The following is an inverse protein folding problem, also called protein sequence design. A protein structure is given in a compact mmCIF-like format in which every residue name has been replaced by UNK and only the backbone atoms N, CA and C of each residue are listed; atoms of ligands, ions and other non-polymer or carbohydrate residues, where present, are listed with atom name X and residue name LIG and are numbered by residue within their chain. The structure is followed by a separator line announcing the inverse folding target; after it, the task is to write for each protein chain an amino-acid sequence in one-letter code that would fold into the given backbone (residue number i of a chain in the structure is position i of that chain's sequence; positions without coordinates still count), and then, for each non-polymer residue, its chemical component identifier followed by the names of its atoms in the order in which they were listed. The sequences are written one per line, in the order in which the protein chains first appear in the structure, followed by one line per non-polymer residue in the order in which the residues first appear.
data_IF_852847977668
#
_entry.id   IF_852847977668
#
_cell.length_a   1.000
_cell.length_b   1.000
_cell.length_c   1.000
_cell.angle_alpha   90.00
_cell.angle_beta   90.00
_cell.angle_gamma   90.00
#
_symmetry.space_group_name_H-M   'P 1'
#
loop_
_entity.id
_entity.type
_entity.pdbx_description
1 polymer ?
#
# COMPACT_ATOMS: atom_id res chain seq x y z
N UNK A 1 -4.27 -26.25 11.07
CA UNK A 1 -3.41 -25.95 11.49
C UNK A 1 -3.45 -24.12 11.08
N UNK A 2 -2.58 -23.36 12.31
CA UNK A 2 -3.01 -21.88 12.38
C UNK A 2 -2.03 -21.39 11.08
N UNK A 3 -2.30 -20.41 10.45
CA UNK A 3 -1.42 -20.29 9.03
C UNK A 3 -0.69 -18.98 9.91
N UNK A 4 0.85 -18.45 9.61
CA UNK A 4 1.04 -17.40 10.39
C UNK A 4 1.40 -16.13 9.87
N UNK A 5 1.07 -14.90 9.93
CA UNK A 5 1.37 -13.54 9.23
C UNK A 5 1.81 -13.75 8.15
N UNK A 6 3.16 -14.09 8.34
CA UNK A 6 4.52 -14.34 7.40
C UNK A 6 3.61 -15.66 5.97
N UNK A 7 3.14 -16.38 6.43
CA UNK A 7 2.71 -17.23 5.55
C UNK A 7 1.34 -16.48 4.74
N UNK A 8 0.41 -15.88 5.47
CA UNK A 8 -0.43 -15.04 5.28
C UNK A 8 0.15 -13.64 4.00
N UNK A 9 0.92 -12.99 4.49
CA UNK A 9 1.96 -12.38 3.83
C UNK A 9 2.57 -12.74 2.09
N UNK A 10 2.98 -13.91 2.33
CA UNK A 10 3.82 -14.93 1.36
C UNK A 10 2.33 -15.15 0.23
N UNK A 11 1.46 -15.68 0.68
CA UNK A 11 0.40 -15.89 -0.20
C UNK A 11 -0.38 -14.85 -0.91
N UNK A 12 -0.04 -13.57 0.05
CA UNK A 12 -0.71 -11.99 -0.51
C UNK A 12 0.55 -11.88 -1.64
N UNK A 13 1.63 -12.09 -1.44
CA UNK A 13 2.58 -11.19 -2.51
C UNK A 13 2.54 -12.15 -3.47
N UNK A 14 1.95 -13.49 -3.75
CA UNK A 14 2.21 -14.11 -5.00
C UNK A 14 0.47 -13.87 -5.96
N UNK A 15 0.03 -13.07 -4.76
CA UNK A 15 -1.21 -12.83 -5.26
C UNK A 15 -1.47 -11.37 -6.38
N UNK A 16 -0.60 -10.71 -5.80
CA UNK A 16 -0.50 -9.20 -6.07
C UNK A 16 0.66 -8.35 -6.79
N UNK A 17 0.44 -7.17 -7.18
CA UNK A 17 1.48 -6.97 -7.89
C UNK A 17 2.94 -6.04 -6.80
N UNK A 18 4.33 -6.70 -6.47
CA UNK A 18 4.77 -6.15 -5.24
C UNK A 18 5.97 -5.30 -6.22
N UNK A 19 5.86 -4.45 -6.03
CA UNK A 19 6.82 -3.46 -6.62
C UNK A 19 8.05 -2.98 -5.38
N UNK A 20 9.27 -2.42 -5.91
CA UNK A 20 10.27 -1.75 -4.91
C UNK A 20 10.45 -0.75 -5.19
N UNK A 21 11.16 0.17 -4.19
CA UNK A 21 11.08 1.69 -4.32
C UNK A 21 11.15 2.55 -5.74
N UNK A 22 12.03 2.22 -6.56
CA UNK A 22 12.68 2.71 -7.44
C UNK A 22 11.25 2.58 -8.59
N UNK A 23 10.76 1.06 -8.64
CA UNK A 23 9.44 1.15 -9.74
C UNK A 23 8.22 1.65 -9.09
N UNK A 24 7.76 1.34 -7.84
CA UNK A 24 6.91 2.18 -7.28
C UNK A 24 6.62 3.79 -7.83
N UNK A 25 8.17 4.63 -7.59
CA UNK A 25 8.56 5.78 -7.98
C UNK A 25 8.04 6.29 -9.51
N UNK A 26 8.55 5.68 -10.23
CA UNK A 26 8.36 5.18 -11.61
C UNK A 26 6.94 5.43 -11.85
N UNK A 27 5.93 4.06 -11.63
CA UNK A 27 4.76 4.57 -11.69
C UNK A 27 4.31 5.53 -10.76
N UNK A 28 4.43 6.10 -9.85
CA UNK A 28 4.08 7.52 -9.62
C UNK A 28 4.31 8.61 -10.38
N UNK A 29 5.45 8.59 -10.65
CA UNK A 29 5.61 9.93 -11.21
C UNK A 29 5.10 9.87 -12.91
N UNK A 30 4.78 8.60 -13.62
CA UNK A 30 4.40 8.74 -14.95
C UNK A 30 3.01 8.32 -14.88
N UNK A 31 1.73 8.28 -13.66
CA UNK A 31 0.65 8.14 -13.42
C UNK A 31 -0.05 9.76 -13.82
N UNK A 32 -1.31 9.64 -14.55
CA UNK A 32 -1.84 11.00 -14.55
C UNK A 32 -2.20 11.27 -12.90
N UNK A 33 -3.02 10.30 -12.39
CA UNK A 33 -3.13 10.55 -10.78
C UNK A 33 -3.06 8.59 -10.19
N UNK A 34 -2.33 8.81 -9.08
CA UNK A 34 -2.31 7.72 -8.51
C UNK A 34 -2.42 8.30 -6.95
N UNK A 35 -2.80 7.20 -6.06
CA UNK A 35 -2.92 7.06 -4.74
C UNK A 35 -1.45 6.62 -4.03
N UNK A 36 -1.01 6.94 -2.90
CA UNK A 36 -0.54 6.40 -1.90
C UNK A 36 -0.93 5.96 -0.91
N UNK A 37 -1.38 4.73 -0.26
CA UNK A 37 -1.39 4.92 0.93
C UNK A 37 -1.36 3.86 2.07
N UNK A 38 -1.01 4.86 3.30
CA UNK A 38 0.05 4.34 4.29
C UNK A 38 -1.08 3.97 5.24
N UNK A 39 -0.63 2.22 5.37
CA UNK A 39 -1.61 1.42 5.96
C UNK A 39 -1.25 1.07 7.53
N UNK A 40 0.05 2.27 7.99
CA UNK A 40 0.42 2.16 9.16
C UNK A 40 -0.63 2.66 9.88
N UNK A 41 -0.35 2.03 11.65
CA UNK A 41 -1.10 3.23 12.30
C UNK A 41 -1.03 4.52 12.13
N UNK A 42 -1.92 5.35 12.54
CA UNK A 42 -2.12 6.79 12.66
C UNK A 42 -0.64 7.52 14.18
N UNK A 43 -0.76 6.72 14.67
CA UNK A 43 0.24 7.35 15.50
C UNK A 43 2.23 7.25 14.75
N UNK A 44 2.24 6.20 14.14
CA UNK A 44 3.49 6.48 13.33
C UNK A 44 3.48 7.41 12.20
N UNK A 45 2.02 7.21 11.35
CA UNK A 45 1.67 8.49 10.06
C UNK A 45 1.93 9.94 10.89
N UNK A 46 1.52 10.25 12.08
CA UNK A 46 1.56 11.62 12.66
C UNK A 46 3.35 11.57 13.15
N UNK A 47 3.90 11.20 13.39
CA UNK A 47 5.59 11.48 14.10
C UNK A 47 6.01 11.06 12.48
N UNK A 48 5.61 10.74 11.30
CA UNK A 48 6.25 11.19 10.12
C UNK A 48 5.66 10.28 8.88
N UNK A 49 5.50 10.64 7.40
CA UNK A 49 4.97 10.19 6.66
C UNK A 49 5.47 10.87 4.95
N UNK A 50 4.61 10.13 4.06
CA UNK A 50 5.07 10.51 2.61
C UNK A 50 4.35 12.18 2.53
N UNK A 51 4.49 13.21 1.82
CA UNK A 51 4.26 14.39 1.69
C UNK A 51 2.77 14.06 1.33
N UNK A 52 2.77 12.93 0.29
CA UNK A 52 1.34 13.15 -0.90
C UNK A 52 0.74 11.36 -0.33
N UNK A 53 1.03 11.16 0.88
CA UNK A 53 0.26 9.61 1.04
C UNK A 53 -0.69 9.76 2.15
N UNK A 54 -1.75 9.49 2.29
CA UNK A 54 -3.51 9.21 2.75
C UNK A 54 -2.93 8.13 4.13
N UNK A 55 -2.95 8.18 5.25
CA UNK A 55 -3.40 7.80 5.96
C UNK A 55 -5.02 6.42 6.39
N UNK A 56 -4.73 5.41 5.69
CA UNK A 56 -5.77 4.58 6.19
C UNK A 56 -5.00 3.47 6.81
N UNK A 57 -4.86 3.01 8.17
CA UNK A 57 -4.59 2.00 8.98
C UNK A 57 -4.94 0.82 8.28
N UNK A 58 -4.43 -0.38 8.48
CA UNK A 58 -4.82 -1.25 7.61
C UNK A 58 -6.07 -2.17 8.75
N UNK A 59 -6.16 -1.78 9.54
CA UNK A 59 -7.79 -2.82 10.29
C UNK A 59 -8.74 -1.35 10.22
N UNK A 60 -8.81 -0.23 9.28
CA UNK A 60 -9.69 0.26 8.65
C UNK A 60 -10.23 0.40 7.35
N UNK A 61 -9.03 -0.24 6.81
CA UNK A 61 -8.97 -0.31 5.18
C UNK A 61 -10.00 -0.15 4.16
N UNK A 62 -10.83 -1.28 4.56
CA UNK A 62 -12.54 -1.66 4.05
C UNK A 62 -13.24 -0.86 4.13
N UNK A 63 -13.55 -0.07 5.36
CA UNK A 63 -14.13 0.92 5.41
C UNK A 63 -14.34 2.21 5.11
N UNK A 64 -12.96 2.41 4.59
CA UNK A 64 -12.57 4.16 4.63
C UNK A 64 -12.24 4.02 2.79
N UNK A 65 -12.07 3.08 2.63
CA UNK A 65 -11.33 3.09 0.77
C UNK A 65 -12.07 3.67 -0.22
N UNK A 66 -13.33 3.63 0.17
CA UNK A 66 -14.15 3.78 -1.01
C UNK A 66 -14.23 5.76 -1.23
N UNK A 67 -13.98 6.37 0.09
CA UNK A 67 -13.91 7.76 0.06
C UNK A 67 -13.16 8.00 -0.05
N UNK A 68 -11.87 7.97 -0.70
CA UNK A 68 -10.73 7.89 -1.48
C UNK A 68 -10.69 7.86 -2.83
N UNK A 69 -10.68 6.51 -3.33
CA UNK A 69 -10.71 5.94 -4.13
C UNK A 69 -12.16 5.49 -4.98
N UNK A 70 -12.69 6.50 -5.68
CA UNK A 70 -14.17 5.49 -6.40
C UNK A 70 -14.30 5.00 -7.48
N UNK A 71 -13.01 5.03 -8.19
CA UNK A 71 -12.91 4.38 -9.45
C UNK A 71 -11.54 3.12 -9.16
N UNK A 72 -12.44 1.80 -9.76
CA UNK A 72 -11.56 1.01 -9.64
C UNK A 72 -10.24 0.78 -10.20
N UNK A 73 -10.40 1.59 -11.57
CA UNK A 73 -8.67 1.92 -11.94
C UNK A 73 -7.87 2.32 -12.00
N UNK A 74 -8.38 3.55 -10.15
CA UNK A 74 -7.38 3.91 -9.87
C UNK A 74 -5.55 3.48 -9.93
N UNK A 75 -4.97 4.25 -9.69
CA UNK A 75 -3.71 3.51 -9.20
C UNK A 75 -3.46 3.35 -8.26
N UNK A 76 -3.09 2.43 -7.66
CA UNK A 76 -2.69 2.52 -5.74
C UNK A 76 -1.65 1.62 -5.40
N UNK A 77 -1.19 2.85 -4.73
CA UNK A 77 0.34 2.11 -4.10
C UNK A 77 0.11 1.87 -2.52
N UNK A 78 0.22 1.30 -1.77
CA UNK A 78 0.48 0.56 -0.28
C UNK A 78 1.89 0.89 0.12
N UNK A 79 2.07 1.16 1.37
CA UNK A 79 3.19 1.05 1.47
C UNK A 79 3.01 0.79 3.39
N UNK A 80 3.50 0.28 4.00
CA UNK A 80 3.82 0.13 5.92
C UNK A 80 5.13 0.65 6.35
N UNK A 81 5.24 0.02 7.24
CA UNK A 81 6.88 -0.20 7.67
C UNK A 81 7.72 -0.89 6.91
N UNK A 82 7.33 -2.30 6.40
CA UNK A 82 8.19 -2.95 5.56
C UNK A 82 7.84 -3.66 4.88
N UNK A 83 6.47 -3.82 4.26
CA UNK A 83 5.78 -4.23 3.50
C UNK A 83 4.82 -5.51 3.59
N UNK A 84 4.67 -5.98 4.94
CA UNK A 84 3.92 -7.07 5.39
C UNK A 84 2.23 -6.62 5.04
N UNK A 85 2.43 -5.33 6.23
CA UNK A 85 0.62 -4.86 6.02
C UNK A 85 0.38 -4.55 4.36
N UNK A 86 1.38 -3.72 3.47
CA UNK A 86 1.12 -3.37 2.69
C UNK A 86 0.69 -4.33 1.58
N UNK A 87 1.12 -5.96 1.84
CA UNK A 87 1.52 -6.95 0.68
C UNK A 87 -0.76 -7.46 1.22
N UNK A 88 -0.93 -7.30 2.51
CA UNK A 88 -2.33 -7.68 2.71
C UNK A 88 -3.14 -6.77 2.27
N UNK A 89 -2.80 -5.52 2.72
CA UNK A 89 -3.72 -4.17 2.33
C UNK A 89 -3.80 -4.26 0.65
N UNK A 90 -3.06 -4.85 -0.29
CA UNK A 90 -3.11 -4.34 -1.60
C UNK A 90 -3.82 -5.97 -1.75
N UNK A 91 -3.89 -7.29 -1.59
CA UNK A 91 -5.04 -8.12 -1.49
C UNK A 91 -5.98 -7.78 -1.50
N UNK A 92 -6.58 -7.15 -0.23
CA UNK A 92 -7.87 -6.77 0.27
C UNK A 92 -8.32 -5.88 -0.92
N UNK A 93 -7.64 -4.75 -1.35
CA UNK A 93 -7.74 -4.10 -2.30
C UNK A 93 -8.55 -4.88 -3.50
N UNK A 94 -7.53 -5.49 -3.90
CA UNK A 94 -7.71 -6.57 -4.94
C UNK A 94 -9.20 -7.04 -4.62
N UNK A 95 -9.34 -7.69 -3.46
CA UNK A 95 -10.48 -8.33 -3.68
C UNK A 95 -11.65 -7.81 -3.72
N UNK A 96 -11.73 -6.40 -2.99
CA UNK A 96 -12.48 -5.42 -3.23
C UNK A 96 -12.97 -4.85 -4.52
N UNK A 97 -12.18 -5.28 -6.04
CA UNK A 97 -12.35 -5.02 -6.84
C UNK A 97 -11.33 -3.88 -7.92
N UNK A 98 -10.25 -3.59 -6.81
CA UNK A 98 -9.57 -2.83 -7.73
C UNK A 98 -8.57 -3.09 -8.81
N UNK A 99 -8.26 -2.89 -9.58
CA UNK A 99 -7.45 -3.68 -10.50
C UNK A 99 -6.17 -2.91 -10.18
N UNK A 100 -5.85 -2.25 -10.40
CA UNK A 100 -4.18 -1.67 -10.51
C UNK A 100 -3.73 -1.38 -9.08
N UNK A 101 -3.28 -2.02 -8.20
CA UNK A 101 -2.84 -1.84 -6.78
C UNK A 101 -1.35 -2.61 -6.92
N UNK A 102 -0.54 -1.74 -6.34
CA UNK A 102 0.70 -2.18 -5.83
C UNK A 102 1.32 -2.40 -4.76
N UNK A 103 2.12 -2.97 -4.05
CA UNK A 103 2.59 -2.86 -2.83
C UNK A 103 4.08 -2.81 -2.81
N UNK A 104 4.25 -1.72 -2.41
CA UNK A 104 5.45 -1.38 -2.03
C UNK A 104 6.66 -2.37 -1.15
N UNK A 105 6.95 -3.16 -1.19
CA UNK A 105 7.86 -4.24 -0.30
C UNK A 105 9.26 -3.18 -0.29
N UNK A 106 9.36 -2.23 0.59
CA UNK A 106 10.67 -1.79 1.20
C UNK A 106 10.20 -1.12 2.87
N UNK A 107 11.69 -0.54 3.53
CA UNK A 107 11.15 -0.15 4.71
C UNK A 107 10.39 1.71 4.54
N UNK A 108 9.65 1.85 5.51
CA UNK A 108 9.30 3.05 5.46
C UNK A 108 10.41 4.54 5.22
N UNK A 109 11.73 4.05 5.63
CA UNK A 109 13.38 4.99 5.42
C UNK A 109 13.36 5.00 4.03
N UNK A 110 13.51 3.90 3.52
CA UNK A 110 13.85 3.82 1.81
C UNK A 110 12.77 4.59 0.97
N UNK A 111 11.18 4.27 1.21
CA UNK A 111 10.42 4.65 0.39
C UNK A 111 10.61 6.45 0.58
N UNK A 112 10.64 7.15 2.15
CA UNK A 112 10.25 8.32 2.24
C UNK A 112 11.68 8.94 1.78
N UNK A 113 12.95 8.37 1.51
CA UNK A 113 14.37 8.57 0.92
C UNK A 113 14.13 9.01 -0.62
N UNK A 114 13.24 8.20 -1.24
CA UNK A 114 12.64 8.56 -3.08
C UNK A 114 11.73 9.24 -2.93
N UNK A 115 10.99 9.16 -2.49
CA UNK A 115 9.24 9.79 -2.29
C UNK A 115 10.01 11.15 -2.04
N UNK A 116 10.58 11.60 -1.07
CA UNK A 116 9.96 13.05 -0.32
C UNK A 116 11.72 13.56 -0.48
#
# INVERSE_FOLDING_TARGET
MIKTAGELITEAQNKINCVDVISAKTIYDNANHAVIIDVRELSSYENSHLKESINIPRGLLEMKIEKHCENSEIIILTHCAGGGRASLAALTLHNMGYSNVHAITATFEEIKDVFD
#
